data_IF_426570660543
#
_entry.id   IF_426570660543
#
_cell.length_a   1.000
_cell.length_b   1.000
_cell.length_c   1.000
_cell.angle_alpha   90.00
_cell.angle_beta   90.00
_cell.angle_gamma   90.00
#
_symmetry.space_group_name_H-M   'P 1'
#
loop_
_entity.id
_entity.type
_entity.pdbx_description
1 polymer ?
#
# COMPACT_ATOMS: atom_id res chain seq x y z
N UNK A 1 7.64 3.99 -19.52
CA UNK A 1 7.03 2.76 -18.27
C UNK A 1 6.85 1.18 -18.72
N UNK A 2 8.30 0.67 -19.07
CA UNK A 2 8.44 -1.00 -18.86
C UNK A 2 8.90 -1.26 -18.03
N UNK A 3 8.97 -0.04 -16.42
CA UNK A 3 9.47 -0.69 -15.01
C UNK A 3 11.02 -0.86 -15.00
N UNK A 4 11.92 0.03 -16.30
CA UNK A 4 12.76 0.55 -16.45
C UNK A 4 13.38 1.36 -15.29
N UNK A 5 14.57 1.24 -14.34
CA UNK A 5 14.79 2.61 -13.69
C UNK A 5 14.72 3.81 -14.13
N UNK A 6 14.83 4.89 -13.62
CA UNK A 6 14.72 6.34 -13.68
C UNK A 6 15.53 7.27 -13.33
N UNK A 7 16.29 6.48 -12.12
CA UNK A 7 17.11 7.26 -10.75
C UNK A 7 18.69 7.56 -11.13
N UNK A 8 18.86 7.61 -12.69
CA UNK A 8 20.12 7.75 -13.11
C UNK A 8 21.03 6.62 -13.21
N UNK A 9 20.75 5.34 -11.77
CA UNK A 9 21.68 4.64 -11.64
C UNK A 9 21.99 3.30 -12.68
N UNK A 10 21.70 3.64 -13.57
CA UNK A 10 22.08 2.74 -14.52
C UNK A 10 20.43 1.44 -14.86
N UNK A 11 21.05 0.17 -15.68
CA UNK A 11 20.17 -0.69 -15.60
C UNK A 11 19.96 -1.33 -14.37
N UNK A 12 19.00 -2.19 -13.81
CA UNK A 12 18.93 -2.92 -12.72
C UNK A 12 19.49 -4.56 -13.76
N UNK A 13 20.32 -5.10 -12.66
CA UNK A 13 20.86 -6.42 -13.20
C UNK A 13 20.40 -7.34 -12.56
N UNK A 14 18.82 -7.39 -13.26
CA UNK A 14 17.67 -8.48 -12.74
C UNK A 14 17.87 -10.11 -13.30
N UNK A 15 18.48 -10.71 -12.69
CA UNK A 15 18.49 -12.09 -13.57
C UNK A 15 17.71 -13.11 -13.19
N UNK A 16 15.99 -13.11 -12.12
CA UNK A 16 14.99 -13.49 -12.62
C UNK A 16 13.32 -12.53 -12.85
N UNK A 17 13.46 -13.16 -13.73
CA UNK A 17 11.83 -13.31 -14.41
C UNK A 17 10.36 -13.37 -13.25
N UNK A 18 9.65 -12.75 -12.47
CA UNK A 18 8.65 -12.38 -12.18
C UNK A 18 7.34 -11.76 -12.79
N UNK A 19 6.23 -12.95 -12.20
CA UNK A 19 5.04 -12.41 -13.33
C UNK A 19 4.40 -11.12 -12.53
N UNK A 20 3.84 -10.28 -13.40
CA UNK A 20 3.29 -8.78 -12.84
C UNK A 20 1.59 -9.51 -12.28
N UNK A 21 0.83 -10.24 -12.47
CA UNK A 21 0.17 -11.04 -11.93
C UNK A 21 0.25 -11.69 -10.59
N UNK A 22 1.28 -11.65 -10.36
CA UNK A 22 2.16 -12.69 -9.14
C UNK A 22 1.60 -13.89 -9.15
N UNK A 23 1.79 -14.93 -8.10
CA UNK A 23 1.93 -16.33 -7.55
C UNK A 23 0.89 -16.29 -7.55
N UNK A 24 0.06 -17.33 -7.56
CA UNK A 24 -1.33 -17.66 -6.47
C UNK A 24 -0.76 -17.90 -5.65
N UNK A 25 -0.74 -17.50 -3.99
CA UNK A 25 -0.78 -18.56 -2.77
C UNK A 25 -1.59 -19.22 -1.94
N UNK A 26 -1.48 -20.39 -2.63
CA UNK A 26 -2.71 -21.34 -1.58
C UNK A 26 -3.30 -20.83 -0.12
N UNK A 27 -4.40 -21.03 0.34
CA UNK A 27 -5.33 -20.65 1.15
C UNK A 27 -4.58 -21.19 2.46
N UNK A 28 -3.95 -22.41 1.96
CA UNK A 28 -3.12 -22.94 3.39
C UNK A 28 -1.75 -23.35 3.38
N UNK A 29 -0.59 -21.90 2.08
CA UNK A 29 0.42 -21.65 2.22
C UNK A 29 1.05 -20.64 2.51
N UNK A 30 -0.07 -20.21 3.49
CA UNK A 30 -0.17 -18.28 4.58
C UNK A 30 -0.44 -18.80 5.97
N UNK A 31 1.38 -18.41 6.34
CA UNK A 31 1.09 -18.51 7.86
C UNK A 31 0.32 -17.48 8.51
N UNK A 32 0.20 -17.61 9.53
CA UNK A 32 -0.74 -16.97 10.54
C UNK A 32 0.02 -15.74 11.02
N UNK A 33 -0.33 -14.40 11.24
CA UNK A 33 0.35 -13.36 11.29
C UNK A 33 -0.01 -13.47 13.80
N UNK A 34 1.76 -13.69 13.89
CA UNK A 34 2.32 -14.16 15.18
C UNK A 34 3.07 -12.99 15.80
N UNK A 35 3.76 -12.27 14.89
CA UNK A 35 4.88 -11.42 15.47
C UNK A 35 4.39 -9.89 15.23
N UNK A 36 4.59 -9.12 16.24
CA UNK A 36 4.23 -7.35 16.18
C UNK A 36 5.09 -7.02 15.10
N UNK A 37 4.77 -5.89 14.00
CA UNK A 37 5.12 -5.32 13.30
C UNK A 37 5.68 -3.73 14.14
N UNK A 38 6.70 -3.25 14.25
CA UNK A 38 7.25 -2.06 14.66
C UNK A 38 7.65 -1.06 13.52
N UNK A 39 6.29 -0.15 13.74
CA UNK A 39 6.02 0.47 12.73
C UNK A 39 7.26 1.69 13.08
N UNK A 40 7.41 1.81 14.08
CA UNK A 40 8.54 3.06 14.44
C UNK A 40 7.40 4.27 15.45
N UNK A 41 6.15 4.02 14.93
CA UNK A 41 5.07 5.22 15.23
C UNK A 41 4.68 4.66 16.53
N UNK A 42 4.49 5.08 18.05
CA UNK A 42 4.47 5.03 19.42
C UNK A 42 2.69 4.51 19.44
N UNK A 43 1.70 5.99 18.70
CA UNK A 43 0.28 5.83 18.58
C UNK A 43 -0.28 4.40 17.78
N UNK A 44 0.76 3.97 16.47
CA UNK A 44 0.55 2.71 16.09
C UNK A 44 0.66 1.65 16.65
N UNK A 45 2.22 1.29 17.43
CA UNK A 45 2.76 0.46 17.86
C UNK A 45 1.88 0.27 19.10
N UNK A 46 1.38 0.49 20.01
CA UNK A 46 0.78 0.91 21.73
C UNK A 46 -0.62 0.76 21.63
N UNK A 47 -1.62 1.51 20.39
CA UNK A 47 -3.07 1.56 20.40
C UNK A 47 -3.69 0.83 19.17
N UNK A 48 -3.27 0.79 18.26
CA UNK A 48 -3.66 0.15 17.26
C UNK A 48 -2.59 -0.57 16.31
N UNK A 49 -1.73 -1.74 17.70
CA UNK A 49 -0.81 -2.62 16.84
C UNK A 49 -1.24 -3.71 15.84
N UNK A 50 -0.57 -3.72 14.82
CA UNK A 50 -0.62 -4.63 13.80
C UNK A 50 0.89 -5.56 13.58
N UNK A 51 0.34 -6.85 12.90
CA UNK A 51 1.53 -8.03 12.76
C UNK A 51 2.23 -8.17 11.57
N UNK A 52 3.64 -8.81 11.44
CA UNK A 52 4.03 -8.82 10.45
C UNK A 52 3.38 -9.44 9.17
N UNK A 53 3.42 -9.23 8.37
CA UNK A 53 2.27 -9.69 7.09
C UNK A 53 0.92 -9.33 7.29
N UNK A 54 0.43 -8.70 8.00
CA UNK A 54 -0.87 -7.86 7.77
C UNK A 54 -1.08 -6.81 6.91
N UNK A 55 -2.01 -7.05 6.58
CA UNK A 55 -2.99 -5.68 5.19
C UNK A 55 -3.74 -4.60 5.98
N UNK A 56 -3.64 -3.46 6.20
CA UNK A 56 -3.51 -2.44 6.87
C UNK A 56 -4.05 -1.21 5.95
N UNK A 57 -5.12 -0.68 5.65
CA UNK A 57 -5.56 0.35 5.63
C UNK A 57 -5.14 1.61 6.43
N UNK A 58 -4.62 2.63 5.41
CA UNK A 58 -4.75 4.50 6.09
C UNK A 58 -6.06 5.06 5.30
N UNK A 59 -7.23 5.14 6.03
CA UNK A 59 -8.67 6.07 5.28
C UNK A 59 -8.20 7.46 5.98
N UNK A 60 -7.72 8.13 4.87
CA UNK A 60 -7.46 9.61 5.06
C UNK A 60 -8.78 10.26 3.91
N UNK A 61 -8.80 11.75 4.14
CA UNK A 61 -9.37 12.54 3.82
C UNK A 61 -7.82 13.52 3.27
N UNK A 62 -8.57 14.44 2.66
CA UNK A 62 -7.32 15.50 1.97
C UNK A 62 -6.95 16.60 3.21
N UNK A 63 -5.54 16.41 3.15
CA UNK A 63 -4.84 17.27 4.17
C UNK A 63 -4.99 17.04 5.67
N UNK A 64 -4.79 15.63 5.97
CA UNK A 64 -5.22 15.85 7.32
C UNK A 64 -3.70 14.68 7.69
N UNK A 65 -3.01 15.03 6.94
CA UNK A 65 -1.43 14.14 7.06
C UNK A 65 -0.78 13.04 6.83
N UNK A 66 -1.41 12.41 5.92
CA UNK A 66 -1.61 11.37 5.22
C UNK A 66 0.10 10.86 5.21
N UNK A 67 0.73 11.50 3.89
CA UNK A 67 1.89 11.69 3.73
C UNK A 67 3.36 12.23 4.82
N UNK A 68 3.10 12.61 5.44
CA UNK A 68 3.90 12.54 6.84
C UNK A 68 3.77 11.71 7.30
N UNK A 69 2.90 10.81 7.52
CA UNK A 69 2.72 9.38 8.20
C UNK A 69 3.62 8.43 7.56
N UNK A 70 3.26 8.08 6.40
CA UNK A 70 3.79 7.59 5.27
C UNK A 70 5.36 7.60 5.61
N UNK A 71 6.08 9.07 5.35
CA UNK A 71 6.81 8.96 5.43
C UNK A 71 8.16 8.96 6.87
N UNK A 72 7.18 8.86 7.85
CA UNK A 72 7.37 8.44 9.30
C UNK A 72 7.78 6.57 9.41
N UNK A 73 6.79 6.52 8.62
CA UNK A 73 6.46 4.71 8.55
C UNK A 73 7.90 4.49 7.72
N UNK A 74 8.18 5.09 6.62
CA UNK A 74 9.50 4.49 5.78
C UNK A 74 10.86 4.65 6.33
N UNK A 75 10.84 5.49 7.17
CA UNK A 75 12.03 5.96 7.93
C UNK A 75 12.03 5.19 9.12
N UNK A 76 10.86 4.82 9.65
CA UNK A 76 11.50 4.43 11.18
C UNK A 76 10.73 2.80 10.91
N UNK A 77 10.12 2.14 10.66
CA UNK A 77 9.64 0.62 10.14
C UNK A 77 10.82 -0.09 10.45
N UNK A 78 10.99 -1.18 11.03
CA UNK A 78 11.83 -2.17 11.02
C UNK A 78 11.45 -3.48 9.82
N UNK A 79 11.87 -3.16 8.38
CA UNK A 79 11.45 -4.31 7.41
C UNK A 79 13.28 -4.24 6.76
N UNK A 80 12.84 -5.53 6.49
CA UNK A 80 14.47 -5.92 5.70
C UNK A 80 14.61 -4.98 4.12
N UNK A 81 13.29 -4.83 3.52
CA UNK A 81 13.40 -4.10 2.00
C UNK A 81 12.02 -3.15 1.84
N UNK A 82 11.69 -2.06 1.83
CA UNK A 82 10.55 -1.58 1.79
C UNK A 82 10.46 -1.14 -0.14
N UNK A 83 9.14 -1.15 -0.63
CA UNK A 83 8.54 -0.78 -1.76
C UNK A 83 7.47 -0.49 -1.52
N UNK A 84 7.63 1.22 -1.99
CA UNK A 84 6.54 1.94 -1.72
C UNK A 84 6.15 2.14 -3.56
N UNK A 85 4.62 1.89 -3.34
CA UNK A 85 3.90 2.09 -5.36
C UNK A 85 3.13 3.81 -4.84
N UNK A 86 3.93 4.77 -5.66
CA UNK A 86 3.28 6.10 -5.59
C UNK A 86 2.45 6.27 -7.09
N UNK A 87 1.13 5.47 -6.69
CA UNK A 87 0.25 5.44 -8.25
C UNK A 87 -0.64 6.74 -8.16
N UNK A 88 -0.43 7.71 -9.00
CA UNK A 88 -1.69 8.60 -9.48
C UNK A 88 -1.48 9.43 -8.56
N UNK A 89 -0.10 9.71 -7.70
CA UNK A 89 -0.05 11.13 -6.72
C UNK A 89 0.32 12.18 -7.83
N UNK A 90 0.06 13.51 -7.20
CA UNK A 90 0.89 14.52 -7.91
C UNK A 90 2.16 14.47 -8.42
N UNK A 91 2.73 14.86 -9.37
CA UNK A 91 4.28 14.96 -9.73
C UNK A 91 5.46 15.26 -8.76
N UNK A 92 4.88 16.94 -8.13
CA UNK A 92 5.38 17.48 -7.12
C UNK A 92 5.50 16.31 -5.87
N UNK A 93 4.39 15.80 -5.39
CA UNK A 93 4.41 14.81 -4.25
C UNK A 93 5.57 13.91 -4.04
N UNK A 94 5.44 13.28 -5.71
CA UNK A 94 6.38 11.80 -6.12
C UNK A 94 7.91 12.63 -6.07
N UNK A 95 7.71 13.75 -6.41
CA UNK A 95 9.55 14.05 -6.67
C UNK A 95 9.74 14.86 -5.36
N UNK A 96 9.07 15.37 -4.52
CA UNK A 96 8.99 15.27 -2.46
C UNK A 96 9.56 13.99 -1.77
N UNK A 97 8.81 13.37 -2.62
CA UNK A 97 9.01 12.07 -1.50
C UNK A 97 10.24 11.36 -2.22
N UNK A 98 10.70 10.95 -3.30
CA UNK A 98 11.79 10.60 -3.69
C UNK A 98 12.93 11.37 -3.76
N UNK A 99 12.86 12.61 -3.44
CA UNK A 99 14.17 13.21 -2.64
C UNK A 99 14.23 13.11 -1.42
N UNK A 100 13.50 13.01 -0.92
CA UNK A 100 13.26 12.50 0.69
C UNK A 100 14.32 11.13 0.92
N UNK A 101 13.86 10.23 0.51
CA UNK A 101 13.69 8.88 0.66
C UNK A 101 14.90 7.78 0.01
N UNK A 102 15.59 8.70 -1.01
CA UNK A 102 16.27 8.07 -2.15
C UNK A 102 17.98 8.50 -1.95
N UNK A 103 17.88 9.77 -0.53
CA UNK A 103 19.10 10.56 -0.39
C UNK A 103 19.97 10.17 1.10
N UNK A 104 18.89 9.24 1.51
CA UNK A 104 19.45 8.74 3.19
C UNK A 104 19.85 7.27 3.45
N UNK A 105 20.16 6.83 4.61
CA UNK A 105 20.63 5.46 4.86
C UNK A 105 19.15 4.68 4.38
N UNK A 106 18.00 4.55 4.32
CA UNK A 106 17.71 3.99 3.67
C UNK A 106 16.92 3.61 2.64
N UNK A 107 17.73 4.81 1.69
CA UNK A 107 17.94 4.24 0.01
C UNK A 107 18.23 3.19 -0.13
N UNK A 108 19.65 2.12 0.40
CA UNK A 108 20.36 1.19 0.06
C UNK A 108 18.68 -0.32 0.26
N UNK A 109 17.80 0.09 1.04
CA UNK A 109 16.57 -1.25 1.23
C UNK A 109 15.35 -0.90 0.75
N UNK A 110 14.98 0.57 0.31
CA UNK A 110 13.91 0.97 -0.40
C UNK A 110 13.87 1.35 -2.07
N UNK A 111 13.10 0.31 -2.16
CA UNK A 111 12.11 0.71 -4.06
C UNK A 111 11.38 1.72 -3.84
N UNK A 112 11.21 2.20 -5.08
CA UNK A 112 10.13 3.04 -5.03
C UNK A 112 9.95 3.43 -6.90
N UNK A 113 8.40 2.73 -6.94
CA UNK A 113 7.88 2.64 -8.13
C UNK A 113 6.79 4.01 -8.50
N UNK A 114 7.24 4.83 -9.19
CA UNK A 114 6.15 5.63 -8.93
C UNK A 114 5.66 5.88 -11.09
N UNK A 115 4.22 6.41 -10.13
CA UNK A 115 3.49 6.69 -11.93
C UNK A 115 2.45 7.70 -11.49
N UNK A 116 2.86 8.93 -11.58
CA UNK A 116 2.32 10.17 -11.72
C UNK A 116 0.69 10.21 -12.08
N UNK A 117 -0.27 11.00 -11.71
CA UNK A 117 -1.56 11.03 -11.88
C UNK A 117 -2.20 11.36 -13.48
N UNK A 118 -1.09 12.30 -14.44
CA UNK A 118 -0.88 12.71 -15.51
C UNK A 118 -0.60 11.37 -16.30
N UNK A 119 -0.43 10.05 -16.27
CA UNK A 119 -0.15 9.27 -16.98
C UNK A 119 -1.31 8.17 -17.18
N UNK A 120 -1.35 7.44 -18.30
CA UNK A 120 -2.20 6.78 -18.80
C UNK A 120 -2.71 5.88 -17.82
N UNK A 121 -3.82 5.70 -17.66
CA UNK A 121 -4.57 4.50 -16.45
C UNK A 121 -4.08 3.06 -16.40
N UNK A 122 -3.69 2.18 -17.31
CA UNK A 122 -2.67 1.30 -18.04
C UNK A 122 -1.52 1.44 -17.04
N UNK A 123 -0.70 2.77 -17.32
CA UNK A 123 0.45 2.83 -16.66
C UNK A 123 0.17 2.51 -15.25
N UNK A 124 -0.64 3.40 -14.53
CA UNK A 124 -0.91 3.49 -13.51
C UNK A 124 -1.70 2.25 -12.74
N UNK A 125 -2.25 1.18 -13.19
CA UNK A 125 -2.83 -0.40 -12.91
C UNK A 125 -1.19 -0.96 -12.84
N UNK A 126 -0.48 -1.00 -14.22
CA UNK A 126 0.66 -1.90 -14.18
C UNK A 126 2.41 -1.19 -12.90
N UNK A 127 2.27 -0.09 -12.75
CA UNK A 127 2.72 0.37 -11.48
C UNK A 127 2.41 -0.35 -10.02
N UNK A 128 0.99 -0.15 -9.96
CA UNK A 128 1.05 -1.06 -9.33
C UNK A 128 1.31 -2.35 -8.28
N UNK A 129 0.95 -3.10 -10.16
CA UNK A 129 1.62 -4.28 -10.16
C UNK A 129 3.05 -4.52 -9.61
N UNK A 130 3.54 -3.55 -10.27
CA UNK A 130 4.97 -4.40 -10.74
C UNK A 130 5.73 -3.75 -9.22
N UNK A 131 5.16 -2.55 -8.17
CA UNK A 131 5.14 -2.92 -6.79
C UNK A 131 4.99 -3.84 -6.32
N UNK A 132 4.11 -4.43 -6.20
CA UNK A 132 3.19 -5.45 -5.56
C UNK A 132 4.37 -6.71 -5.59
N UNK A 133 4.64 -6.63 -7.60
CA UNK A 133 5.38 -7.97 -7.56
C UNK A 133 6.59 -8.21 -7.33
N UNK A 134 7.53 -6.77 -7.21
CA UNK A 134 8.91 -6.65 -6.52
C UNK A 134 9.00 -6.72 -5.09
N UNK A 135 7.92 -6.42 -4.51
CA UNK A 135 7.84 -6.82 -2.96
C UNK A 135 7.45 -8.14 -2.84
N UNK A 136 6.72 -9.36 -3.68
CA UNK A 136 6.39 -10.88 -3.32
C UNK A 136 7.60 -11.66 -3.55
N UNK A 137 8.45 -10.86 -4.61
CA UNK A 137 9.82 -11.80 -4.95
C UNK A 137 10.50 -11.42 -3.70
N UNK A 138 10.57 -10.25 -3.45
CA UNK A 138 11.89 -10.51 -2.11
C UNK A 138 11.38 -11.39 -0.94
N UNK A 139 9.79 -11.39 -1.14
CA UNK A 139 9.09 -11.91 0.57
C UNK A 139 9.62 -13.63 -0.10
N UNK A 140 9.61 -13.69 -1.26
CA UNK A 140 10.04 -14.99 -1.60
C UNK A 140 11.30 -15.89 -1.29
N UNK A 141 12.05 -14.80 -1.40
CA UNK A 141 13.43 -14.60 -0.69
C UNK A 141 13.71 -14.80 1.28
N UNK A 142 13.00 -14.95 1.66
CA UNK A 142 12.56 -15.06 2.68
C UNK A 142 12.79 -13.60 3.85
N UNK A 143 12.50 -12.62 3.01
CA UNK A 143 12.66 -11.22 3.85
C UNK A 143 11.23 -10.41 4.11
N UNK A 144 11.23 -10.11 5.04
CA UNK A 144 10.21 -8.85 5.79
C UNK A 144 10.04 -7.73 5.13
N UNK A 145 9.28 -7.96 4.16
CA UNK A 145 9.15 -6.49 2.80
C UNK A 145 7.83 -5.91 3.70
N UNK A 146 8.20 -4.35 3.81
CA UNK A 146 7.09 -3.28 4.10
C UNK A 146 6.42 -3.06 2.01
N UNK A 147 5.33 -3.23 2.23
CA UNK A 147 4.91 -2.82 1.03
C UNK A 147 3.91 -1.26 1.33
N UNK A 148 4.12 -0.50 0.93
CA UNK A 148 3.13 1.20 1.03
C UNK A 148 2.76 1.05 -0.67
N UNK A 149 1.62 0.80 -0.81
CA UNK A 149 0.75 1.36 -1.98
C UNK A 149 0.00 2.76 -1.79
N UNK A 150 1.01 3.82 -2.26
CA UNK A 150 -0.41 5.06 -2.22
C UNK A 150 -0.83 5.65 -3.64
N UNK A 151 -2.17 5.67 -3.99
CA UNK A 151 -3.09 5.32 -3.30
C UNK A 151 -3.70 3.84 -4.20
N UNK A 152 -4.62 3.12 -3.36
CA UNK A 152 -5.58 1.86 -3.82
C UNK A 152 -6.46 2.64 -4.67
N UNK A 153 -7.13 4.24 -4.13
CA UNK A 153 -8.09 5.08 -4.63
C UNK A 153 -7.80 5.04 -6.17
N UNK A 154 -6.58 5.77 -6.59
CA UNK A 154 -6.26 5.84 -8.00
C UNK A 154 -5.73 4.78 -9.12
N UNK A 155 -5.93 3.62 -7.55
CA UNK A 155 -6.03 2.32 -8.97
C UNK A 155 -7.20 1.75 -9.04
N UNK A 156 -7.88 2.19 -8.27
CA UNK A 156 -9.30 1.91 -8.75
C UNK A 156 -10.21 2.53 -10.05
N UNK A 157 -9.73 3.94 -9.70
CA UNK A 157 -9.89 5.04 -10.78
C UNK A 157 -8.94 4.40 -12.11
N UNK A 158 -7.57 4.22 -12.14
CA UNK A 158 -7.60 3.36 -13.00
C UNK A 158 -8.57 2.04 -14.07
N UNK A 159 -8.38 1.09 -12.61
CA UNK A 159 -9.14 0.10 -13.35
C UNK A 159 -10.47 0.52 -13.85
N UNK A 160 -11.03 1.45 -13.22
CA UNK A 160 -12.34 1.96 -13.73
C UNK A 160 -12.76 2.62 -14.79
N UNK A 161 -11.67 3.77 -15.19
CA UNK A 161 -11.30 4.52 -16.56
C UNK A 161 -10.97 2.75 -17.42
N UNK A 162 -10.41 1.67 -17.54
CA UNK A 162 -10.10 1.04 -18.51
C UNK A 162 -11.00 -0.01 -18.03
N UNK A 163 -12.09 -0.28 -17.64
CA UNK A 163 -13.10 -1.13 -17.41
C UNK A 163 -14.06 -0.37 -18.44
N UNK A 164 -14.61 1.05 -18.35
CA UNK A 164 -15.63 1.52 -19.13
C UNK A 164 -14.69 1.61 -20.59
N UNK A 165 -13.73 1.82 -20.61
CA UNK A 165 -12.72 1.93 -22.50
C UNK A 165 -13.26 0.55 -22.81
N UNK A 166 -13.20 -0.76 -22.08
CA UNK A 166 -13.53 -2.10 -22.47
C UNK A 166 -15.09 -2.57 -22.72
N UNK A 167 -16.04 -1.24 -22.38
CA UNK A 167 -17.67 -1.26 -22.64
C UNK A 167 -18.15 -2.19 -20.82
N UNK A 168 -17.83 -2.24 -20.33
CA UNK A 168 -18.11 -2.64 -19.29
C UNK A 168 -18.96 -1.79 -18.25
N UNK A 169 -20.27 -2.30 -17.72
CA UNK A 169 -21.49 -1.48 -17.22
C UNK A 169 -20.74 -0.62 -15.99
N UNK A 170 -20.91 0.41 -15.37
CA UNK A 170 -20.62 1.06 -14.14
C UNK A 170 -21.60 0.59 -13.10
N UNK A 171 -21.23 -0.35 -12.55
CA UNK A 171 -22.61 -0.63 -11.20
C UNK A 171 -22.27 0.75 -9.73
N UNK A 172 -21.46 0.01 -8.71
CA UNK A 172 -21.54 1.01 -7.45
C UNK A 172 -20.79 2.23 -7.78
N UNK A 173 -21.83 3.49 -8.02
CA UNK A 173 -21.32 4.81 -8.00
C UNK A 173 -20.28 4.42 -9.35
N UNK A 174 -20.66 4.13 -10.09
CA UNK A 174 -19.65 4.01 -11.65
C UNK A 174 -18.53 2.75 -11.56
N UNK A 175 -18.11 2.03 -10.80
CA UNK A 175 -17.04 1.51 -10.55
C UNK A 175 -17.56 0.44 -10.92
N UNK A 176 -16.89 -0.09 -12.50
CA UNK A 176 -17.28 -1.79 -12.85
C UNK A 176 -16.83 -2.23 -11.98
N UNK A 177 -17.62 -3.80 -11.95
CA UNK A 177 -17.18 -4.60 -10.91
C UNK A 177 -15.69 -5.38 -11.10
N UNK A 178 -15.03 -5.21 -12.21
CA UNK A 178 -13.86 -5.57 -12.59
C UNK A 178 -12.85 -4.60 -11.98
N UNK A 179 -12.91 -3.63 -11.63
CA UNK A 179 -11.92 -2.27 -10.92
C UNK A 179 -12.00 -2.80 -9.09
N UNK A 180 -13.26 -3.20 -8.75
CA UNK A 180 -13.15 -3.70 -7.35
C UNK A 180 -12.49 -4.71 -6.93
N UNK A 181 -12.87 -6.06 -8.12
CA UNK A 181 -12.09 -6.89 -7.73
C UNK A 181 -10.60 -7.03 -8.54
N UNK A 182 -10.19 -5.61 -8.66
CA UNK A 182 -8.67 -5.61 -9.12
C UNK A 182 -8.01 -4.96 -7.57
N UNK A 183 -8.63 -4.16 -7.27
CA UNK A 183 -7.97 -4.23 -5.27
C UNK A 183 -7.86 -5.22 -4.94
N UNK A 184 -9.03 -5.61 -4.79
CA UNK A 184 -9.21 -6.96 -3.99
C UNK A 184 -7.76 -7.79 -4.47
N UNK A 185 -7.70 -8.28 -5.37
CA UNK A 185 -6.40 -9.13 -5.91
C UNK A 185 -5.14 -8.62 -5.59
N UNK A 186 -5.19 -7.02 -5.29
CA UNK A 186 -4.11 -6.42 -5.12
C UNK A 186 -3.76 -6.90 -3.47
N UNK A 187 -4.60 -6.41 -2.81
CA UNK A 187 -4.50 -6.21 -1.59
C UNK A 187 -4.56 -7.95 -0.69
N UNK A 188 -4.88 -8.99 -1.60
CA UNK A 188 -5.04 -10.45 -1.64
C UNK A 188 -3.57 -10.83 -1.55
N UNK A 189 -2.31 -10.34 -2.39
CA UNK A 189 -1.03 -10.58 -2.47
C UNK A 189 -0.22 -10.25 -1.60
N UNK A 190 -0.61 -9.62 -0.56
CA UNK A 190 -0.06 -9.51 1.13
C UNK A 190 -0.12 -10.52 1.76
N UNK A 191 0.79 -10.65 2.43
CA UNK A 191 0.90 -11.72 3.61
C UNK A 191 1.97 -12.54 3.82
N UNK A 192 1.92 -13.53 4.74
CA UNK A 192 2.99 -14.26 5.26
C UNK A 192 3.28 -15.57 4.02
N UNK A 193 4.23 -16.17 3.99
CA UNK A 193 4.51 -17.15 3.09
C UNK A 193 4.97 -18.19 3.84
N UNK A 194 4.33 -19.28 4.10
CA UNK A 194 5.12 -20.62 5.14
C UNK A 194 6.44 -21.30 3.89
N UNK A 195 6.32 -21.37 2.99
CA UNK A 195 7.14 -21.69 1.87
C UNK A 195 8.49 -21.29 1.95
N UNK A 196 8.54 -19.59 1.91
CA UNK A 196 9.81 -19.18 1.92
C UNK A 196 9.84 -18.45 3.24
N UNK A 197 9.04 -18.91 4.15
CA UNK A 197 9.32 -17.62 6.14
C UNK A 197 9.43 -16.65 5.84
N UNK A 198 8.98 -15.93 4.57
CA UNK A 198 9.15 -14.55 4.67
C UNK A 198 8.14 -13.75 4.30
N UNK A 199 7.81 -12.68 4.77
CA UNK A 199 6.59 -11.88 5.14
C UNK A 199 6.15 -10.55 4.22
N UNK A 200 5.49 -10.05 3.70
CA UNK A 200 5.14 -8.86 3.16
C UNK A 200 3.55 -8.25 3.96
N UNK A 201 4.42 -7.20 4.76
CA UNK A 201 3.49 -6.33 5.53
C UNK A 201 2.64 -5.53 4.07
N UNK A 202 1.84 -5.74 4.15
CA UNK A 202 0.93 -3.90 3.13
C UNK A 202 0.17 -3.09 4.03
N UNK A 203 0.80 -1.90 3.66
CA UNK A 203 0.26 -0.42 3.97
C UNK A 203 -0.38 0.35 2.68
N UNK A 204 -2.15 0.41 2.97
CA UNK A 204 -2.74 0.24 1.65
C UNK A 204 -3.49 2.02 1.78
N UNK A 205 -2.89 2.95 1.13
CA UNK A 205 -3.65 4.18 1.71
C UNK A 205 -4.68 4.58 0.84
N UNK A 206 -6.10 4.64 1.38
CA UNK A 206 -7.46 4.74 0.30
C UNK A 206 -8.06 6.50 0.95
N UNK A 207 -8.09 7.25 0.14
CA UNK A 207 -8.76 8.28 -0.15
C UNK A 207 -9.92 8.40 0.02
N UNK A 208 -10.95 8.73 0.87
CA UNK A 208 -12.55 8.85 1.23
C UNK A 208 -12.57 10.30 0.16
N UNK A 209 -12.82 10.61 -0.51
CA UNK A 209 -13.39 12.40 -1.32
C UNK A 209 -14.27 12.28 0.03
N UNK A 210 -14.22 13.71 -0.09
CA UNK A 210 -15.08 14.37 1.52
C UNK A 210 -15.69 13.58 2.74
N UNK A 211 -14.39 12.97 3.06
CA UNK A 211 -14.67 11.84 3.88
C UNK A 211 -15.74 10.92 4.10
N UNK A 212 -16.20 10.69 2.99
CA UNK A 212 -17.41 9.75 2.66
C UNK A 212 -16.52 8.06 2.77
N UNK A 213 -17.12 7.61 4.00
CA UNK A 213 -17.54 6.18 4.17
C UNK A 213 -18.23 5.29 3.32
N UNK A 214 -19.08 5.50 2.55
CA UNK A 214 -19.84 4.55 2.18
C UNK A 214 -19.17 4.46 0.09
N UNK A 215 -18.04 5.68 -0.04
CA UNK A 215 -17.19 5.14 -1.27
C UNK A 215 -17.18 3.99 -1.39
N UNK A 216 -17.20 2.94 -2.63
CA UNK A 216 -17.25 1.57 -2.90
C UNK A 216 -15.69 1.21 -3.10
N UNK A 217 -14.87 1.76 -3.46
CA UNK A 217 -13.20 1.48 -2.94
C UNK A 217 -12.88 1.07 -1.21
N UNK A 218 -13.89 2.42 -0.60
CA UNK A 218 -13.59 2.46 1.42
C UNK A 218 -14.30 1.06 1.49
N UNK A 219 -15.29 0.51 1.27
CA UNK A 219 -15.95 -0.81 1.51
C UNK A 219 -15.30 -1.89 1.03
N UNK A 220 -15.15 -2.15 -0.18
CA UNK A 220 -14.24 -3.26 -0.58
C UNK A 220 -13.03 -2.87 0.12
N UNK A 221 -12.27 -2.07 0.14
CA UNK A 221 -10.69 -2.15 0.88
C UNK A 221 -11.39 -2.80 2.55
N UNK A 222 -12.23 -1.93 3.50
CA UNK A 222 -12.40 -2.38 4.53
C UNK A 222 -12.85 -4.14 5.35
N UNK A 223 -13.32 -4.35 3.57
CA UNK A 223 -14.17 -5.53 3.93
C UNK A 223 -12.97 -6.77 3.89
N UNK A 224 -11.68 -6.56 3.03
CA UNK A 224 -10.84 -7.33 2.77
C UNK A 224 -9.53 -7.46 3.96
N UNK A 225 -9.14 -5.83 4.17
CA UNK A 225 -8.17 -5.79 5.01
C UNK A 225 -8.05 -6.02 6.20
N UNK A 226 -7.32 -6.42 7.06
CA UNK A 226 -7.04 -7.28 8.61
C UNK A 226 -7.12 -6.16 9.55
N UNK A 227 -7.39 -4.76 9.20
CA UNK A 227 -7.65 -3.79 9.96
C UNK A 227 -7.42 -2.33 8.98
N UNK A 228 -7.61 -1.41 9.92
CA UNK A 228 -7.44 0.08 9.11
C UNK A 228 -6.97 1.08 9.79
N UNK A 229 -6.59 2.19 9.79
CA UNK A 229 -5.90 3.33 10.86
C UNK A 229 -6.55 4.42 9.84
N UNK A 230 -7.34 5.32 10.74
CA UNK A 230 -8.31 6.38 10.41
C UNK A 230 -7.82 7.62 10.98
N UNK A 231 -7.02 8.75 10.06
CA UNK A 231 -6.85 10.11 10.14
C UNK A 231 -7.73 10.70 10.33
N UNK A 232 -7.82 11.18 11.13
CA UNK A 232 -8.95 12.33 11.63
C UNK A 232 -8.86 14.20 11.18
N UNK A 233 -9.58 14.73 10.52
CA UNK A 233 -9.43 16.38 10.29
C UNK A 233 -9.38 17.02 11.17
N UNK A 234 -10.72 16.85 12.49
CA UNK A 234 -10.42 17.14 13.90
C UNK A 234 -9.28 17.05 14.61
N UNK A 235 -8.46 16.32 14.81
CA UNK A 235 -7.18 16.02 15.31
C UNK A 235 -6.04 16.58 14.98
N UNK A 236 -6.19 16.43 13.35
CA UNK A 236 -5.43 17.43 12.73
C UNK A 236 -5.57 19.35 12.80
N UNK A 237 -6.88 19.65 12.83
CA UNK A 237 -7.42 20.95 13.35
C UNK A 237 -7.03 21.18 14.31
N UNK A 238 -6.90 20.90 15.67
CA UNK A 238 -6.05 21.00 16.61
C UNK A 238 -4.36 20.67 16.94
N UNK A 239 -3.85 20.46 15.84
CA UNK A 239 -2.45 20.53 15.57
C UNK A 239 -2.14 19.31 16.31
N UNK A 240 -2.75 17.64 16.43
CA UNK A 240 -2.11 16.82 16.70
C UNK A 240 -1.61 15.77 15.80
N UNK A 241 -0.07 15.33 15.93
CA UNK A 241 0.24 14.55 14.78
C UNK A 241 1.03 13.10 15.19
N UNK A 242 0.60 12.27 15.09
CA UNK A 242 0.12 11.84 13.96
C UNK A 242 -1.20 11.99 14.39
N UNK A 243 -2.49 12.41 13.14
CA UNK A 243 -3.71 12.48 13.35
C UNK A 243 -4.57 11.47 13.23
N UNK A 244 -4.11 10.31 14.22
CA UNK A 244 -4.39 8.87 13.85
C UNK A 244 -6.19 9.25 15.19
N UNK A 245 -7.08 8.94 14.71
CA UNK A 245 -8.34 8.50 15.30
C UNK A 245 -8.31 6.47 15.78
N UNK A 246 -7.56 7.04 17.02
CA UNK A 246 -7.45 5.42 17.98
C UNK A 246 -8.93 4.70 17.97
N UNK A 247 -10.34 5.43 18.11
CA UNK A 247 -11.52 4.93 18.52
C UNK A 247 -11.83 4.60 17.01
N UNK A 248 -11.35 5.15 16.47
CA UNK A 248 -12.15 4.49 14.47
C UNK A 248 -11.32 3.35 13.86
N UNK A 249 -9.92 3.23 14.24
CA UNK A 249 -8.92 2.78 13.77
C UNK A 249 -9.06 1.48 14.30
N UNK A 250 -8.95 0.21 13.79
CA UNK A 250 -9.27 -1.08 14.08
C UNK A 250 -7.88 -2.15 13.67
N UNK A 251 -7.31 -2.71 14.29
CA UNK A 251 -6.34 -4.19 14.23
C UNK A 251 -6.83 -5.46 14.65
N UNK A 252 -7.58 -5.89 13.10
CA UNK A 252 -8.39 -7.06 13.97
C UNK A 252 -7.31 -8.28 14.40
N UNK A 253 -6.13 -8.45 14.40
CA UNK A 253 -5.47 -9.58 14.65
C UNK A 253 -4.40 -8.65 16.28
N UNK A 254 -4.71 -7.44 16.53
CA UNK A 254 -3.89 -7.40 17.77
C UNK A 254 -4.33 -7.82 19.20
N UNK A 255 -5.40 -8.56 19.48
CA UNK A 255 -5.41 -9.19 20.74
C UNK A 255 -4.70 -10.47 20.39
N UNK A 256 -4.27 -11.04 19.27
CA UNK A 256 -3.61 -12.08 18.79
C UNK A 256 -2.38 -12.08 18.83
N UNK A 257 -1.70 -11.20 19.10
CA UNK A 257 0.18 -10.83 19.23
C UNK A 257 0.38 -9.59 19.99
N UNK A 258 -0.81 -9.05 21.17
CA UNK A 258 -0.06 -8.48 22.17
C UNK A 258 -0.60 -9.33 23.48
#
# INVERSE_FOLDING_TARGET
GSGGPIDGRGPIGATTAWPAGGYRVGALDRSRVTEVFDSGIRSLNALTTFGIGQRIGIMAGSGVGKSVLMDMIVESARADAIVVGLIGERAREVSDFVTRHMAGDRAANTAIVAVPADHAANLRLRGAMLATSLAEHLRSQGKRVLLILDSLTRVAHAAREIGILLGEPGAARGYPPSALATITKLIERAGNSEESGGAMTGIYTVLADGDDQNDPVVDTARAILDGHIVLSREIAQRGQYPAVDVGASLSRVMNDIV
#
